data_IF_354899821021
#
_entry.id   IF_354899821021
#
_cell.length_a   1.000
_cell.length_b   1.000
_cell.length_c   1.000
_cell.angle_alpha   90.00
_cell.angle_beta   90.00
_cell.angle_gamma   90.00
#
_symmetry.space_group_name_H-M   'P 1'
#
loop_
_entity.id
_entity.type
_entity.pdbx_description
1 polymer ?
#
# COMPACT_ATOMS: atom_id res chain seq x y z
N UNK A 1 0.70 12.92 -13.66
CA UNK A 1 0.17 11.12 -13.06
C UNK A 1 0.50 11.90 -11.27
N UNK A 2 0.01 12.75 -10.50
CA UNK A 2 0.09 12.65 -9.14
C UNK A 2 -0.58 12.10 -8.35
N UNK A 3 -2.04 11.20 -8.76
CA UNK A 3 -2.92 10.91 -8.63
C UNK A 3 -2.76 9.55 -7.54
N UNK A 4 -1.33 8.40 -8.58
CA UNK A 4 -1.27 7.35 -7.95
C UNK A 4 -0.33 7.36 -6.69
N UNK A 5 0.49 8.04 -6.12
CA UNK A 5 1.68 8.54 -5.64
C UNK A 5 0.59 8.48 -3.96
N UNK A 6 -0.41 9.30 -4.16
CA UNK A 6 -1.07 10.15 -2.72
C UNK A 6 -1.74 8.62 -2.40
N UNK A 7 -2.05 7.52 -3.38
CA UNK A 7 -3.43 6.73 -3.36
C UNK A 7 -2.60 5.18 -2.48
N UNK A 8 -0.85 5.21 -2.86
CA UNK A 8 -0.09 4.63 -2.57
C UNK A 8 0.26 4.78 -1.01
N UNK A 9 0.43 6.26 -0.59
CA UNK A 9 0.62 6.75 0.56
C UNK A 9 -0.39 6.53 1.67
N UNK A 10 -1.48 6.52 0.98
CA UNK A 10 -2.61 6.57 1.88
C UNK A 10 -2.61 5.12 2.20
N UNK A 11 -2.28 4.24 1.30
CA UNK A 11 -2.71 2.85 1.88
C UNK A 11 -1.70 2.09 2.72
N UNK A 12 -0.10 2.75 2.52
CA UNK A 12 0.59 2.64 3.42
C UNK A 12 0.45 3.12 4.82
N UNK A 13 0.39 4.60 5.13
CA UNK A 13 -0.41 4.59 6.40
C UNK A 13 -1.89 3.71 6.64
N UNK A 14 -2.54 3.58 6.15
CA UNK A 14 -3.23 2.70 6.70
C UNK A 14 -3.09 1.24 7.10
N UNK A 15 -1.90 1.04 6.53
CA UNK A 15 -1.62 -0.67 6.75
C UNK A 15 -0.43 -0.26 7.98
N UNK A 16 0.16 0.12 8.20
CA UNK A 16 1.13 0.80 8.98
C UNK A 16 0.51 1.28 10.32
N UNK A 17 -0.47 1.77 10.67
CA UNK A 17 -1.57 2.07 11.38
C UNK A 17 -1.95 0.54 11.88
N UNK A 18 -2.62 -0.09 11.09
CA UNK A 18 -3.35 -1.68 11.36
C UNK A 18 -2.30 -2.56 12.05
N UNK A 19 -0.67 -2.53 11.34
CA UNK A 19 0.52 -3.46 12.10
C UNK A 19 0.57 -3.03 13.26
N UNK A 20 0.59 -1.45 13.35
CA UNK A 20 1.03 -0.86 14.91
C UNK A 20 0.24 -0.96 16.15
N UNK A 21 -1.24 -0.88 15.45
CA UNK A 21 -2.28 -1.43 16.44
C UNK A 21 -2.11 -3.38 17.01
N UNK A 22 -2.37 -4.15 15.96
CA UNK A 22 -2.04 -5.41 16.18
C UNK A 22 -0.83 -5.94 16.71
N UNK A 23 -0.07 -5.07 16.54
CA UNK A 23 1.44 -5.22 17.15
C UNK A 23 1.57 -5.79 18.59
N UNK A 24 1.59 -7.15 19.26
CA UNK A 24 1.96 -7.16 20.76
C UNK A 24 3.19 -6.30 21.45
N UNK A 25 3.27 -6.51 22.33
CA UNK A 25 4.41 -5.64 23.24
C UNK A 25 5.70 -6.39 23.49
N UNK A 26 6.92 -5.56 22.83
CA UNK A 26 6.53 -4.19 23.12
C UNK A 26 6.70 -3.85 21.49
N UNK A 27 6.15 -2.77 21.19
CA UNK A 27 5.78 -2.46 19.90
C UNK A 27 6.99 -1.65 19.52
N UNK A 28 7.63 -2.11 18.36
CA UNK A 28 8.00 -1.51 17.49
C UNK A 28 7.82 -0.05 16.93
N UNK A 29 8.95 0.93 16.05
CA UNK A 29 8.81 1.82 15.86
C UNK A 29 7.46 2.24 14.79
N UNK A 30 7.29 3.29 14.76
CA UNK A 30 6.09 3.81 13.94
C UNK A 30 7.13 3.93 12.41
N UNK A 31 8.10 3.74 12.31
CA UNK A 31 8.84 3.34 11.09
C UNK A 31 9.20 2.19 10.34
N UNK A 32 9.19 1.18 11.17
CA UNK A 32 8.89 0.12 11.05
C UNK A 32 8.04 -0.26 10.36
N UNK A 33 6.82 -0.01 10.85
CA UNK A 33 5.20 -0.59 10.28
C UNK A 33 5.61 -0.09 9.48
N UNK A 34 5.72 1.50 9.19
CA UNK A 34 5.36 1.95 7.67
C UNK A 34 6.39 1.34 6.65
N UNK A 35 7.71 1.09 6.76
CA UNK A 35 8.88 0.24 5.92
C UNK A 35 7.81 -0.98 5.40
N UNK A 36 7.64 -2.18 6.62
CA UNK A 36 6.83 -3.34 6.43
C UNK A 36 5.52 -3.29 5.59
N UNK A 37 4.68 -2.09 5.58
CA UNK A 37 3.53 -1.75 5.14
C UNK A 37 3.78 -1.55 3.45
N UNK A 38 4.80 -0.46 3.47
CA UNK A 38 5.37 -0.22 2.15
C UNK A 38 5.62 -1.55 1.53
N UNK A 39 6.51 -2.27 1.96
CA UNK A 39 7.11 -3.50 1.56
C UNK A 39 5.95 -4.16 0.66
N UNK A 40 4.94 -4.24 1.86
CA UNK A 40 3.56 -5.39 1.28
C UNK A 40 2.69 -4.52 0.30
N UNK A 41 2.93 -3.48 0.32
CA UNK A 41 1.84 -3.08 -0.78
C UNK A 41 2.57 -2.87 -2.37
N UNK A 42 3.75 -3.04 -1.99
CA UNK A 42 4.66 -2.89 -3.44
C UNK A 42 4.75 -4.30 -3.74
N UNK A 43 4.41 -5.90 -2.94
CA UNK A 43 4.18 -6.93 -3.34
C UNK A 43 2.73 -7.47 -3.78
N UNK A 44 1.84 -6.97 -3.01
CA UNK A 44 0.38 -6.91 -3.50
C UNK A 44 0.07 -6.02 -5.14
N UNK A 45 0.92 -4.94 -5.33
CA UNK A 45 0.76 -4.46 -6.67
C UNK A 45 1.16 -5.97 -7.21
N UNK A 46 0.67 -6.17 -7.93
CA UNK A 46 0.68 -6.84 -9.51
C UNK A 46 1.60 -5.96 -10.18
N UNK A 47 3.27 -6.52 -11.01
CA UNK A 47 3.41 -5.83 -12.16
C UNK A 47 2.34 -5.16 -12.99
N UNK A 48 1.56 -4.84 -12.95
CA UNK A 48 0.54 -3.71 -13.35
C UNK A 48 1.12 -2.61 -13.48
N UNK A 49 2.16 -2.65 -15.27
CA UNK A 49 2.44 -1.73 -16.13
C UNK A 49 1.54 -0.71 -15.47
N UNK A 50 1.48 0.70 -15.56
CA UNK A 50 1.35 2.07 -15.62
C UNK A 50 0.36 1.91 -16.94
N UNK A 51 -0.65 1.83 -17.68
CA UNK A 51 -1.66 1.47 -18.53
C UNK A 51 -2.72 1.06 -18.29
N UNK A 52 -3.61 2.26 -19.30
CA UNK A 52 -5.03 1.89 -18.49
C UNK A 52 -5.79 1.35 -18.98
N UNK A 53 -5.99 -0.11 -18.40
CA UNK A 53 -7.33 -1.17 -19.11
C UNK A 53 -8.79 -0.46 -19.26
N UNK A 54 -8.98 0.31 -19.51
CA UNK A 54 -9.85 0.87 -20.67
C UNK A 54 -10.66 -0.94 -20.96
N UNK A 55 -11.52 -1.44 -20.22
CA UNK A 55 -11.87 -2.39 -20.26
C UNK A 55 -13.24 -2.15 -20.55
N UNK A 56 -13.56 -1.24 -21.30
CA UNK A 56 -15.25 -1.44 -22.02
C UNK A 56 -15.63 -2.24 -22.68
N UNK A 57 -16.29 -3.58 -21.96
CA UNK A 57 -16.81 -4.71 -22.74
C UNK A 57 -18.11 -4.11 -24.15
N UNK A 58 -16.78 -4.51 -25.21
CA UNK A 58 -17.23 -4.39 -26.14
C UNK A 58 -17.89 -5.82 -27.01
N UNK A 59 -19.04 -6.02 -26.80
CA UNK A 59 -19.38 -7.25 -27.75
C UNK A 59 -20.87 -7.28 -27.21
#
# INVERSE_FOLDING_TARGET
MEQEQTSQEEQIRTRAYYLWEQAEEPKGTPDEYWDQARADIEREAPPVESGPVSGEPSK
#
